data_IF_393881734363
#
_entry.id   IF_393881734363
#
_cell.length_a   1.000
_cell.length_b   1.000
_cell.length_c   1.000
_cell.angle_alpha   90.00
_cell.angle_beta   90.00
_cell.angle_gamma   90.00
#
_symmetry.space_group_name_H-M   'P 1'
#
loop_
_entity.id
_entity.type
_entity.pdbx_description
1 polymer ?
#
# COMPACT_ATOMS: atom_id res chain seq x y z
N UNK A 1 -8.37 -0.35 -9.91
CA UNK A 1 -7.78 0.63 -9.26
C UNK A 1 -7.87 2.14 -8.63
N UNK A 2 -8.88 1.92 -7.36
CA UNK A 2 -9.69 3.20 -7.07
C UNK A 2 -9.20 3.14 -5.43
N UNK A 3 -8.86 3.13 -4.64
CA UNK A 3 -8.65 2.59 -3.38
C UNK A 3 -7.51 3.45 -2.34
N UNK A 4 -7.04 3.98 -3.33
CA UNK A 4 -5.47 4.97 -2.92
C UNK A 4 -5.92 6.38 -3.06
N UNK A 5 -7.05 6.91 -3.37
CA UNK A 5 -7.82 8.00 -2.80
C UNK A 5 -8.29 8.22 -1.45
N UNK A 6 -7.86 7.64 -0.82
CA UNK A 6 -7.80 7.68 0.54
C UNK A 6 -6.44 8.12 1.33
N UNK A 7 -5.47 8.09 0.18
CA UNK A 7 -3.77 8.48 1.00
C UNK A 7 -3.82 10.14 0.94
N UNK A 8 -3.59 10.66 1.74
CA UNK A 8 -2.89 12.45 1.64
C UNK A 8 -1.47 12.37 1.38
N UNK A 9 -0.83 13.22 0.26
CA UNK A 9 0.07 13.06 0.46
C UNK A 9 1.21 14.28 0.91
N UNK A 10 2.13 14.29 1.53
CA UNK A 10 2.67 15.82 1.88
C UNK A 10 4.33 15.75 1.83
N UNK A 11 5.17 15.63 0.55
CA UNK A 11 6.58 16.06 0.42
C UNK A 11 7.05 14.63 -0.24
N UNK A 12 7.44 13.89 1.52
CA UNK A 12 7.73 12.35 1.61
C UNK A 12 7.15 11.85 2.53
N UNK A 13 5.96 11.98 3.07
CA UNK A 13 5.05 11.58 3.77
C UNK A 13 3.40 11.00 2.77
N UNK A 14 3.52 9.37 2.76
CA UNK A 14 1.97 9.13 2.70
C UNK A 14 1.04 8.60 3.97
N UNK A 15 -0.08 9.50 4.35
CA UNK A 15 -1.05 9.21 5.26
C UNK A 15 -2.05 8.12 5.07
N UNK A 16 -2.37 7.03 5.62
CA UNK A 16 -3.02 6.15 5.46
C UNK A 16 -4.22 5.97 6.18
N UNK A 17 -5.71 6.25 5.43
CA UNK A 17 -6.50 6.25 6.63
C UNK A 17 -6.99 5.14 6.88
N UNK A 18 -8.09 4.76 7.84
CA UNK A 18 -8.39 3.55 8.28
C UNK A 18 -8.95 2.92 7.30
N UNK A 19 -8.48 1.86 7.22
CA UNK A 19 -8.97 0.94 5.55
C UNK A 19 -7.97 -0.26 5.61
N UNK A 20 -8.47 -1.40 4.90
CA UNK A 20 -8.26 -2.25 3.88
C UNK A 20 -8.02 -2.13 2.27
N UNK A 21 -6.23 -2.13 2.04
CA UNK A 21 -5.85 -1.85 1.23
C UNK A 21 -5.61 -3.08 0.58
N UNK A 22 -6.06 -3.16 -0.69
CA UNK A 22 -6.05 -4.76 -1.33
C UNK A 22 -5.12 -4.33 -2.47
N UNK A 23 -3.88 -4.52 -2.21
CA UNK A 23 -2.58 -4.81 -3.24
C UNK A 23 -1.41 -4.31 -2.77
N UNK A 24 -0.23 -4.44 -3.88
CA UNK A 24 0.85 -4.24 -3.91
C UNK A 24 1.42 -2.47 -3.61
N UNK A 25 2.17 -2.17 -2.73
CA UNK A 25 2.30 -0.54 -2.98
C UNK A 25 3.92 -0.78 -3.28
N UNK A 26 4.61 -0.31 -4.45
CA UNK A 26 5.47 -0.28 -4.53
C UNK A 26 6.44 1.07 -4.38
N UNK A 27 7.57 1.00 -3.51
CA UNK A 27 8.24 2.25 -3.26
C UNK A 27 9.93 1.99 -4.05
N UNK A 28 9.30 3.56 -5.18
CA UNK A 28 10.40 3.42 -6.02
C UNK A 28 12.03 3.75 -5.12
N UNK A 29 12.98 3.19 -5.90
CA UNK A 29 13.95 3.95 -5.20
C UNK A 29 14.35 5.65 -5.38
N UNK A 30 14.33 6.38 -4.90
CA UNK A 30 14.24 8.17 -4.68
C UNK A 30 15.38 8.38 -3.56
N UNK A 31 15.96 9.14 -4.23
CA UNK A 31 17.13 9.89 -3.15
C UNK A 31 16.00 10.56 -1.97
N UNK A 32 16.07 10.30 -0.75
CA UNK A 32 15.51 11.09 0.46
C UNK A 32 14.93 9.86 1.27
N UNK A 33 13.85 9.95 2.23
CA UNK A 33 13.16 9.25 2.89
C UNK A 33 11.72 9.23 3.05
N UNK A 34 11.30 8.32 2.93
CA UNK A 34 9.63 7.98 2.53
C UNK A 34 9.34 7.41 4.15
N UNK A 35 8.43 8.03 4.34
CA UNK A 35 6.97 7.66 5.39
C UNK A 35 6.62 7.65 5.03
N UNK A 36 5.56 6.05 5.61
CA UNK A 36 4.49 5.77 5.63
C UNK A 36 3.77 5.43 6.98
N UNK A 37 2.81 6.35 7.16
CA UNK A 37 2.17 6.33 8.48
C UNK A 37 0.73 6.19 8.68
N UNK A 38 0.08 5.10 9.28
CA UNK A 38 -1.72 4.87 9.26
C UNK A 38 -2.25 5.72 10.20
N UNK A 39 -3.41 6.49 10.05
CA UNK A 39 -4.16 7.38 10.72
C UNK A 39 -5.36 6.84 11.90
N UNK A 40 -4.90 5.34 11.64
CA UNK A 40 -6.13 4.84 12.42
C UNK A 40 -5.40 4.89 14.44
N UNK A 41 -6.51 4.52 15.10
CA UNK A 41 -6.09 4.63 16.50
C UNK A 41 -5.32 3.56 17.03
N UNK A 42 -5.18 2.16 16.20
CA UNK A 42 -4.43 1.12 16.70
C UNK A 42 -4.00 1.04 15.14
N UNK A 43 -2.84 0.23 15.29
CA UNK A 43 -2.00 -0.46 13.88
C UNK A 43 -2.85 -1.20 13.12
N UNK A 44 -3.97 -2.49 13.75
CA UNK A 44 -4.90 -3.02 13.27
C UNK A 44 -5.77 -2.16 12.28
N UNK A 45 -5.93 -1.15 12.51
CA UNK A 45 -7.10 -0.03 11.69
C UNK A 45 -6.36 0.20 10.48
N UNK A 46 -5.36 0.22 10.23
CA UNK A 46 -4.66 0.26 8.50
C UNK A 46 -3.86 -1.18 8.44
N UNK A 47 -4.78 -1.81 6.98
CA UNK A 47 -3.90 -3.58 6.55
C UNK A 47 -3.61 -3.13 5.39
N UNK A 48 -2.60 -3.49 4.88
CA UNK A 48 -2.28 -3.56 3.55
C UNK A 48 -1.49 -4.92 3.39
N UNK A 49 -2.23 -5.45 1.99
CA UNK A 49 -2.24 -6.83 1.52
C UNK A 49 -2.91 -7.18 0.32
N UNK A 50 -2.33 -8.37 0.02
CA UNK A 50 -2.53 -9.50 -1.10
C UNK A 50 -2.11 -10.24 -0.86
N UNK A 51 -2.67 -11.67 -1.30
CA UNK A 51 -2.34 -12.86 -1.92
C UNK A 51 -1.91 -13.04 -2.71
N UNK A 52 -0.35 -13.29 -2.27
CA UNK A 52 0.55 -13.91 -4.02
C UNK A 52 1.44 -14.63 -3.69
N UNK A 53 1.62 -15.65 -4.64
CA UNK A 53 2.13 -17.06 -4.40
C UNK A 53 3.18 -16.88 -5.08
N UNK A 54 4.39 -17.20 -4.67
CA UNK A 54 5.80 -17.61 -5.10
C UNK A 54 5.68 -18.69 -6.48
N UNK A 55 4.61 -19.73 -6.35
CA UNK A 55 4.70 -20.72 -7.98
C UNK A 55 3.15 -20.48 -8.57
N UNK A 56 2.71 -18.98 -8.49
CA UNK A 56 1.94 -18.58 -9.44
C UNK A 56 2.47 -18.32 -10.83
N UNK A 57 1.10 -18.74 -11.99
CA UNK A 57 1.87 -18.18 -13.14
C UNK A 57 1.79 -17.14 -12.90
N UNK A 58 3.13 -16.77 -14.14
CA UNK A 58 2.94 -15.33 -14.69
C UNK A 58 1.66 -14.08 -14.99
N UNK A 59 0.73 -15.32 -15.88
CA UNK A 59 -0.54 -14.60 -16.39
C UNK A 59 -1.88 -13.89 -14.77
N UNK A 60 -1.42 -15.09 -13.65
CA UNK A 60 -2.49 -14.76 -12.84
C UNK A 60 -1.77 -13.76 -11.70
N UNK A 61 0.00 -13.65 -11.71
CA UNK A 61 0.04 -12.44 -11.55
C UNK A 61 0.17 -11.36 -11.44
N UNK A 62 0.32 -11.01 -12.91
CA UNK A 62 -0.51 -10.07 -13.52
C UNK A 62 -1.86 -9.62 -13.50
N UNK A 63 -2.27 -10.31 -13.58
CA UNK A 63 -3.89 -10.10 -13.42
C UNK A 63 -4.63 -9.56 -11.50
N UNK A 64 -3.65 -9.59 -10.68
CA UNK A 64 -3.44 -9.21 -9.24
C UNK A 64 -3.75 -7.53 -9.27
#
# INVERSE_FOLDING_TARGET
MRQWLNARTNASTLLLCRADYQGTGVCSRRAGSLTLYGTGEKPIDVKIGMAIDGEMSVADWRAR
#
